data_IF_371549585744
#
_entry.id   IF_371549585744
#
_cell.length_a   1.000
_cell.length_b   1.000
_cell.length_c   1.000
_cell.angle_alpha   90.00
_cell.angle_beta   90.00
_cell.angle_gamma   90.00
#
_symmetry.space_group_name_H-M   'P 1'
#
loop_
_entity.id
_entity.type
_entity.pdbx_description
1 polymer ?
#
# COMPACT_ATOMS: atom_id res chain seq x y z
N UNK A 1 -22.00 4.00 -45.23
CA UNK A 1 -20.85 4.64 -44.51
C UNK A 1 -21.30 4.76 -42.80
N UNK A 2 -21.10 4.00 -42.18
CA UNK A 2 -21.76 3.49 -41.15
C UNK A 2 -21.11 4.92 -40.04
N UNK A 3 -22.16 5.69 -39.67
CA UNK A 3 -21.75 6.87 -38.46
C UNK A 3 -20.78 6.51 -37.69
N UNK A 4 -19.79 7.12 -37.69
CA UNK A 4 -18.93 7.07 -36.03
C UNK A 4 -19.66 7.47 -35.05
N UNK A 5 -20.15 6.82 -34.27
CA UNK A 5 -20.74 6.28 -33.01
C UNK A 5 -19.47 7.52 -31.98
N UNK A 6 -20.10 8.81 -31.56
CA UNK A 6 -19.31 9.03 -31.22
C UNK A 6 -19.37 8.68 -29.71
N UNK A 7 -18.43 8.21 -29.10
CA UNK A 7 -18.18 7.54 -27.34
C UNK A 7 -17.98 8.59 -26.42
N UNK A 8 -18.74 9.57 -26.41
CA UNK A 8 -18.64 10.39 -25.24
C UNK A 8 -19.00 9.86 -23.78
N UNK A 9 -18.48 8.95 -23.46
CA UNK A 9 -18.21 8.34 -21.81
C UNK A 9 -17.55 10.05 -20.65
N UNK A 10 -18.63 10.09 -20.36
CA UNK A 10 -18.87 10.81 -19.72
C UNK A 10 -17.88 10.59 -17.83
N UNK A 11 -16.74 10.80 -17.55
CA UNK A 11 -16.05 9.94 -16.58
C UNK A 11 -16.61 10.66 -15.26
N UNK A 12 -17.78 10.28 -14.91
CA UNK A 12 -18.41 10.59 -13.71
C UNK A 12 -18.22 9.49 -12.23
N UNK A 13 -16.95 9.70 -11.67
CA UNK A 13 -16.20 9.42 -10.87
C UNK A 13 -17.03 9.57 -9.42
N UNK A 14 -17.81 9.01 -9.10
CA UNK A 14 -18.87 9.18 -7.70
C UNK A 14 -17.55 8.65 -6.16
N UNK A 15 -18.06 9.75 -5.87
CA UNK A 15 -17.70 9.52 -3.96
C UNK A 15 -18.44 8.27 -3.71
N UNK A 16 -17.90 7.67 -2.84
CA UNK A 16 -18.88 6.97 -1.97
C UNK A 16 -18.44 7.34 -0.24
N UNK A 17 -19.42 6.27 0.13
CA UNK A 17 -19.09 6.64 1.87
C UNK A 17 -19.15 5.45 2.39
N UNK A 18 -19.23 4.26 2.22
CA UNK A 18 -18.79 2.84 2.22
C UNK A 18 -17.92 2.60 2.22
N UNK A 19 -17.05 2.25 3.95
CA UNK A 19 -15.56 1.55 3.68
C UNK A 19 -15.10 0.36 3.43
N UNK A 20 -16.68 -0.50 3.00
CA UNK A 20 -16.28 -2.18 2.87
C UNK A 20 -16.03 -2.54 1.14
N UNK A 21 -16.45 -1.31 0.52
CA UNK A 21 -16.67 -1.47 -0.79
C UNK A 21 -15.95 -0.49 -1.37
N UNK A 22 -15.10 0.30 -0.62
CA UNK A 22 -14.05 1.55 -1.40
C UNK A 22 -13.23 0.76 -1.78
N UNK A 23 -12.44 0.01 -1.39
CA UNK A 23 -10.97 -0.46 -2.24
C UNK A 23 -11.53 -1.19 -3.29
N UNK A 24 -12.77 -1.54 -3.55
CA UNK A 24 -12.75 -2.46 -4.71
C UNK A 24 -13.48 -1.22 -5.85
N UNK A 25 -14.17 -0.23 -5.05
CA UNK A 25 -14.78 0.95 -6.23
C UNK A 25 -13.30 2.30 -6.59
N UNK A 26 -12.21 2.15 -5.64
CA UNK A 26 -10.86 2.73 -5.87
C UNK A 26 -9.96 1.83 -7.19
N UNK A 27 -10.31 0.56 -7.03
CA UNK A 27 -9.52 0.00 -8.48
C UNK A 27 -9.91 0.17 -9.38
N UNK A 28 -11.59 0.09 -9.69
CA UNK A 28 -12.08 0.17 -10.66
C UNK A 28 -12.14 1.60 -11.53
N UNK A 29 -12.45 2.45 -10.44
CA UNK A 29 -12.12 4.10 -10.86
C UNK A 29 -10.55 4.18 -11.90
N UNK A 30 -9.61 3.90 -11.19
CA UNK A 30 -8.26 3.98 -11.17
C UNK A 30 -8.05 3.11 -12.79
N UNK A 31 -9.25 2.14 -12.96
CA UNK A 31 -8.84 1.25 -14.05
C UNK A 31 -9.34 1.89 -15.60
N UNK A 32 -10.57 2.57 -15.37
CA UNK A 32 -11.59 3.16 -15.83
C UNK A 32 -10.83 4.91 -16.65
N UNK A 33 -9.86 5.07 -15.64
CA UNK A 33 -9.17 6.62 -15.81
C UNK A 33 -8.39 5.68 -16.95
N UNK A 34 -7.35 4.48 -16.59
CA UNK A 34 -6.23 4.13 -17.41
C UNK A 34 -6.71 3.77 -18.56
N UNK A 35 -7.87 3.18 -18.89
CA UNK A 35 -8.45 2.95 -19.86
C UNK A 35 -8.68 3.13 -20.75
N UNK A 36 -9.51 5.17 -20.46
CA UNK A 36 -9.91 6.14 -21.39
C UNK A 36 -8.05 6.97 -21.68
N UNK A 37 -7.36 6.88 -20.84
CA UNK A 37 -6.32 7.74 -20.83
C UNK A 37 -5.79 6.93 -22.48
N UNK A 38 -5.56 5.80 -22.17
CA UNK A 38 -5.20 4.54 -23.74
C UNK A 38 -6.03 5.06 -24.95
N UNK A 39 -7.59 4.68 -24.65
CA UNK A 39 -8.36 5.14 -26.01
C UNK A 39 -8.26 6.34 -26.32
N UNK A 40 -7.44 7.41 -25.52
CA UNK A 40 -7.10 8.67 -25.97
C UNK A 40 -5.68 8.61 -26.92
N UNK A 41 -5.07 7.97 -26.82
CA UNK A 41 -3.89 7.47 -27.24
C UNK A 41 -2.83 7.55 -26.55
N UNK A 42 -2.85 8.03 -24.96
CA UNK A 42 -1.66 8.33 -24.04
C UNK A 42 -0.79 7.13 -23.79
N UNK A 43 0.39 7.78 -24.14
CA UNK A 43 1.72 5.99 -23.77
C UNK A 43 1.84 6.35 -22.69
N UNK A 44 2.26 5.49 -21.52
CA UNK A 44 2.56 5.83 -20.46
C UNK A 44 4.25 5.40 -20.53
N UNK A 45 5.15 6.44 -20.74
CA UNK A 45 6.64 5.94 -20.37
C UNK A 45 7.58 6.46 -19.58
N UNK A 46 7.04 7.07 -18.39
CA UNK A 46 7.72 7.00 -17.29
C UNK A 46 7.14 7.07 -15.96
N UNK A 47 6.87 5.08 -16.05
CA UNK A 47 6.21 4.12 -15.04
C UNK A 47 7.58 4.84 -13.66
N UNK A 48 6.96 4.29 -12.24
CA UNK A 48 8.32 4.75 -11.45
C UNK A 48 8.68 3.29 -10.91
N UNK A 49 9.72 3.37 -10.83
CA UNK A 49 10.04 1.55 -10.12
C UNK A 49 10.01 1.45 -8.48
N UNK A 50 9.10 0.90 -8.45
CA UNK A 50 9.20 1.10 -7.10
C UNK A 50 10.17 -0.57 -6.52
N UNK A 51 11.38 -0.12 -5.80
CA UNK A 51 12.00 -1.00 -5.29
C UNK A 51 11.67 -0.87 -3.82
N UNK A 52 10.48 -1.94 -3.87
CA UNK A 52 10.12 -2.67 -2.59
C UNK A 52 10.79 -3.71 -1.74
N UNK A 53 11.84 -4.00 -0.95
CA UNK A 53 12.94 -4.56 -0.54
C UNK A 53 11.79 -4.73 0.68
N UNK A 54 10.92 -5.92 0.75
CA UNK A 54 10.37 -6.49 1.85
C UNK A 54 11.52 -7.58 2.81
N UNK A 55 11.43 -7.13 3.58
CA UNK A 55 12.82 -7.53 4.92
C UNK A 55 11.75 -8.18 5.38
N UNK A 56 12.51 -9.39 5.91
CA UNK A 56 11.69 -10.35 6.74
C UNK A 56 10.93 -9.62 7.88
N UNK A 57 10.11 -10.29 8.43
CA UNK A 57 9.33 -9.60 9.91
C UNK A 57 10.12 -10.19 10.85
N UNK A 58 9.85 -9.19 12.13
CA UNK A 58 10.97 -9.96 13.84
C UNK A 58 10.46 -10.62 13.96
N UNK A 59 9.27 -11.19 13.71
CA UNK A 59 8.68 -12.62 15.01
C UNK A 59 7.50 -13.24 13.74
N UNK A 60 7.66 -14.65 13.54
CA UNK A 60 6.38 -14.96 13.05
C UNK A 60 4.87 -14.86 13.84
N UNK A 61 3.68 -14.76 13.03
CA UNK A 61 2.57 -14.73 13.64
C UNK A 61 2.27 -15.88 14.77
N UNK A 62 3.29 -16.94 14.89
CA UNK A 62 3.21 -18.17 15.06
C UNK A 62 4.34 -18.11 16.30
N UNK A 63 4.94 -17.18 16.76
CA UNK A 63 5.74 -16.96 17.70
C UNK A 63 5.02 -17.13 18.75
N UNK A 64 5.02 -17.23 19.91
CA UNK A 64 4.90 -17.52 21.07
C UNK A 64 5.49 -16.60 22.34
N UNK A 65 5.06 -15.10 22.28
CA UNK A 65 5.46 -14.50 23.06
C UNK A 65 5.04 -14.54 24.37
N UNK A 66 6.27 -14.82 25.47
CA UNK A 66 5.69 -14.50 27.04
C UNK A 66 5.32 -12.80 27.12
N UNK A 67 4.03 -12.86 27.53
CA UNK A 67 3.47 -11.73 27.91
C UNK A 67 4.10 -11.33 29.42
N UNK A 68 5.24 -11.92 30.02
CA UNK A 68 5.54 -11.08 31.35
C UNK A 68 7.13 -10.41 30.88
N UNK A 69 7.66 -10.28 30.07
CA UNK A 69 8.81 -9.75 29.40
C UNK A 69 8.57 -8.53 28.29
N UNK A 70 7.58 -7.07 28.62
CA UNK A 70 7.45 -5.96 28.00
C UNK A 70 7.88 -5.01 28.43
N UNK A 71 8.94 -4.34 27.37
CA UNK A 71 9.52 -2.69 27.60
C UNK A 71 8.81 -1.89 26.84
N UNK A 72 8.95 -0.62 27.23
CA UNK A 72 8.32 0.23 26.39
C UNK A 72 9.32 1.28 26.07
N UNK A 73 9.54 1.17 24.86
CA UNK A 73 10.50 2.56 24.82
C UNK A 73 9.82 3.71 24.68
N UNK A 74 10.87 4.99 25.05
CA UNK A 74 10.37 6.29 24.66
C UNK A 74 11.18 6.99 23.73
N UNK A 75 10.83 8.07 23.26
CA UNK A 75 12.37 8.91 22.52
C UNK A 75 12.50 8.06 21.30
N UNK A 76 12.06 6.96 20.58
CA UNK A 76 12.42 6.58 18.98
C UNK A 76 12.25 7.51 17.91
N UNK A 77 13.12 8.04 17.31
CA UNK A 77 13.05 8.85 16.16
C UNK A 77 11.82 8.25 15.57
N UNK A 78 10.62 9.27 14.76
CA UNK A 78 9.14 9.21 14.23
C UNK A 78 9.63 8.60 13.04
N UNK A 79 10.58 7.92 11.98
CA UNK A 79 11.12 7.69 11.14
C UNK A 79 11.83 6.10 11.72
N UNK A 80 11.93 5.45 12.89
CA UNK A 80 12.32 4.37 13.03
C UNK A 80 11.19 3.33 12.67
N UNK A 81 11.62 2.07 12.16
CA UNK A 81 10.48 0.75 12.04
C UNK A 81 11.34 -0.16 12.96
N UNK A 82 10.32 -1.39 12.97
CA UNK A 82 10.39 -2.04 13.80
C UNK A 82 11.81 -2.87 13.58
N UNK A 83 12.10 -2.97 12.59
CA UNK A 83 13.82 -3.31 12.29
C UNK A 83 15.22 -2.81 13.10
N UNK A 84 14.60 -1.15 13.11
CA UNK A 84 15.79 -0.45 13.57
C UNK A 84 15.55 -0.73 15.39
N UNK A 85 13.96 -0.76 15.61
CA UNK A 85 14.28 -1.44 16.76
C UNK A 85 14.46 -2.39 17.56
N UNK A 86 14.50 -3.76 16.28
CA UNK A 86 15.09 -4.83 16.84
C UNK A 86 16.55 -4.79 16.46
N UNK A 87 17.21 -4.15 15.71
CA UNK A 87 18.97 -3.78 15.71
C UNK A 87 18.87 -3.41 17.11
N UNK A 88 18.67 -2.26 17.00
CA UNK A 88 18.42 -1.69 18.86
C UNK A 88 18.90 -2.93 19.76
N UNK A 89 18.00 -3.43 19.90
CA UNK A 89 17.91 -4.49 21.21
C UNK A 89 18.31 -5.39 20.81
N UNK A 90 19.27 -6.30 19.72
CA UNK A 90 20.44 -7.01 19.12
C UNK A 90 21.05 -7.22 20.26
N UNK A 91 21.78 -8.17 20.82
CA UNK A 91 22.71 -8.64 21.56
C UNK A 91 22.61 -8.01 22.85
N UNK A 92 21.17 -7.13 23.61
CA UNK A 92 20.91 -7.23 24.85
C UNK A 92 19.91 -8.11 25.14
N UNK A 93 20.90 -8.68 26.55
CA UNK A 93 19.40 -10.09 27.13
C UNK A 93 18.47 -9.49 27.53
N UNK A 94 17.49 -8.77 26.32
CA UNK A 94 15.91 -8.49 26.72
C UNK A 94 15.45 -10.06 26.80
N UNK A 95 14.86 -10.86 28.14
CA UNK A 95 15.07 -11.69 28.14
C UNK A 95 14.01 -12.85 27.02
N UNK A 96 14.58 -14.05 26.73
CA UNK A 96 13.79 -14.92 25.89
C UNK A 96 12.09 -15.12 25.96
#
# INVERSE_FOLDING_TARGET
>A
MTLHSGVHMHLELQACQDNNEFYVREARDMVTVVQHMITLGHKFENNEVINLNLEPGICSIDDEIDGTCIVRARGLPWQSSDQDIAKFFRGLNVAK
#
